data_IF_749145663793
#
_entry.id   IF_749145663793
#
_cell.length_a   1.000
_cell.length_b   1.000
_cell.length_c   1.000
_cell.angle_alpha   90.00
_cell.angle_beta   90.00
_cell.angle_gamma   90.00
#
_symmetry.space_group_name_H-M   'P 1'
#
loop_
_entity.id
_entity.type
_entity.pdbx_description
1 polymer ?
#
# COMPACT_ATOMS: atom_id res chain seq x y z
N UNK A 1 4.50 29.00 -16.92
CA UNK A 1 4.09 28.25 -15.73
C UNK A 1 4.26 27.15 -15.44
N UNK A 2 5.07 26.83 -14.91
CA UNK A 2 5.66 25.19 -14.47
C UNK A 2 4.67 24.60 -13.57
N UNK A 3 3.88 23.49 -13.81
CA UNK A 3 2.95 23.29 -12.95
C UNK A 3 3.95 22.42 -11.45
N UNK A 4 3.55 22.97 -10.31
CA UNK A 4 4.01 22.80 -9.20
C UNK A 4 3.58 20.95 -8.96
N UNK A 5 4.73 20.28 -8.43
CA UNK A 5 4.07 19.01 -8.03
C UNK A 5 3.21 18.62 -7.80
N UNK A 6 2.51 19.58 -6.62
CA UNK A 6 0.94 19.32 -5.90
C UNK A 6 -0.01 19.48 -6.88
N UNK A 7 0.20 20.45 -7.77
CA UNK A 7 -0.99 20.61 -8.80
C UNK A 7 -0.91 19.33 -10.10
N UNK A 8 0.38 18.89 -10.09
CA UNK A 8 -0.07 17.43 -11.20
C UNK A 8 -0.09 15.99 -10.11
N UNK A 9 0.17 16.37 -8.70
CA UNK A 9 -0.44 15.00 -7.88
C UNK A 9 -2.18 15.40 -7.58
N UNK A 10 -2.47 16.31 -7.21
CA UNK A 10 -3.88 16.57 -7.55
C UNK A 10 -4.51 16.34 -8.75
N UNK A 11 -4.14 16.49 -9.73
CA UNK A 11 -4.30 16.25 -11.28
C UNK A 11 -4.55 14.98 -11.46
N UNK A 12 -3.75 13.87 -11.23
CA UNK A 12 -3.09 12.68 -11.18
C UNK A 12 -4.22 12.19 -10.66
N UNK A 13 -4.58 12.54 -8.78
CA UNK A 13 -6.08 12.15 -8.18
C UNK A 13 -7.11 12.09 -9.07
N UNK A 14 -7.66 13.38 -9.83
CA UNK A 14 -8.78 13.74 -10.01
C UNK A 14 -9.05 12.85 -11.71
N UNK A 15 -7.73 12.11 -11.92
CA UNK A 15 -8.27 11.32 -13.48
C UNK A 15 -8.48 9.90 -12.74
N UNK A 16 -7.64 9.25 -12.03
CA UNK A 16 -7.84 8.06 -10.80
C UNK A 16 -8.99 7.78 -10.86
N UNK A 17 -9.77 9.13 -9.55
CA UNK A 17 -11.07 9.25 -9.41
C UNK A 17 -12.31 9.04 -10.57
N UNK A 18 -12.16 9.40 -11.90
CA UNK A 18 -12.49 9.40 -13.08
C UNK A 18 -12.77 8.29 -13.44
N UNK A 19 -11.60 7.11 -13.27
CA UNK A 19 -11.42 5.78 -14.17
C UNK A 19 -10.40 5.85 -14.63
N UNK A 20 -10.27 6.88 -15.17
CA UNK A 20 -8.50 6.94 -15.96
C UNK A 20 -7.35 6.82 -15.55
N UNK A 21 -7.14 5.98 -14.71
CA UNK A 21 -5.95 5.37 -13.69
C UNK A 21 -4.57 5.55 -14.64
N UNK A 22 -4.62 5.39 -15.98
CA UNK A 22 -3.53 4.99 -16.52
C UNK A 22 -3.06 6.97 -17.28
N UNK A 23 -3.97 7.90 -17.30
CA UNK A 23 -3.23 9.21 -17.42
C UNK A 23 -3.08 9.81 -16.22
N UNK A 24 -3.82 9.34 -14.66
CA UNK A 24 -3.81 9.83 -13.55
C UNK A 24 -2.12 8.75 -13.44
N UNK A 25 -1.18 8.01 -13.62
CA UNK A 25 -0.50 7.82 -13.44
C UNK A 25 0.84 8.46 -13.96
N UNK A 26 0.60 8.21 -15.21
CA UNK A 26 1.41 10.22 -16.08
C UNK A 26 1.82 11.04 -15.20
N UNK A 27 0.61 11.65 -14.40
CA UNK A 27 0.80 12.92 -13.81
C UNK A 27 1.17 12.38 -12.43
N UNK A 28 1.11 11.64 -12.42
CA UNK A 28 2.09 11.48 -10.78
C UNK A 28 3.27 11.11 -10.92
N UNK A 29 3.89 10.20 -11.76
CA UNK A 29 5.18 10.41 -12.40
C UNK A 29 6.20 11.51 -12.79
N UNK A 30 5.16 12.25 -13.14
CA UNK A 30 5.92 13.69 -13.56
C UNK A 30 5.69 14.60 -11.97
N UNK A 31 4.97 14.43 -11.27
CA UNK A 31 4.89 15.22 -10.17
C UNK A 31 6.30 14.14 -9.10
N UNK A 32 6.32 13.14 -9.54
CA UNK A 32 7.65 12.54 -8.48
C UNK A 32 9.02 13.27 -9.13
N UNK A 33 8.94 13.54 -10.76
CA UNK A 33 10.06 13.96 -11.69
C UNK A 33 10.31 15.61 -11.46
N UNK A 34 9.29 15.95 -10.64
CA UNK A 34 9.53 17.75 -10.66
C UNK A 34 10.05 17.62 -8.85
N UNK A 35 10.06 16.70 -8.04
CA UNK A 35 9.97 16.43 -6.60
C UNK A 35 9.56 17.54 -5.49
N UNK A 36 9.85 17.34 -5.05
CA UNK A 36 8.93 18.04 -3.66
C UNK A 36 10.05 18.02 -2.60
N UNK A 37 10.08 19.39 -1.51
CA UNK A 37 10.96 19.05 0.21
C UNK A 37 10.23 18.32 0.68
N UNK A 38 8.44 18.46 0.39
CA UNK A 38 7.52 18.07 1.73
C UNK A 38 7.49 16.62 1.46
N UNK A 39 7.76 15.84 2.13
CA UNK A 39 8.28 14.55 2.26
C UNK A 39 6.87 13.71 2.59
N UNK A 40 6.03 14.56 3.04
CA UNK A 40 4.72 14.79 3.23
C UNK A 40 3.99 14.13 1.80
N UNK A 41 3.74 15.12 1.42
CA UNK A 41 2.80 14.96 0.01
C UNK A 41 3.73 14.04 -0.87
N UNK A 42 5.02 14.14 -0.85
CA UNK A 42 5.38 12.70 -1.78
C UNK A 42 5.40 11.19 -1.01
N UNK A 43 5.28 11.04 0.13
CA UNK A 43 5.14 10.08 0.88
C UNK A 43 3.08 9.64 0.24
N UNK A 44 2.24 10.56 0.24
CA UNK A 44 1.11 10.55 -0.08
C UNK A 44 1.28 10.14 -2.12
N UNK A 45 1.84 10.90 -2.75
CA UNK A 45 1.96 10.57 -4.01
C UNK A 45 2.56 9.19 -4.33
N UNK A 46 2.92 8.79 -3.36
CA UNK A 46 3.61 7.45 -3.87
C UNK A 46 2.58 6.39 -3.47
N UNK A 47 1.86 6.62 -2.43
CA UNK A 47 0.86 5.78 -1.98
C UNK A 47 -0.19 5.66 -3.26
N UNK A 48 -0.72 6.79 -3.92
CA UNK A 48 -1.92 6.79 -4.86
C UNK A 48 -0.97 5.83 -6.16
N UNK A 49 0.04 6.36 -6.50
CA UNK A 49 1.11 5.77 -7.38
C UNK A 49 0.48 4.22 -7.33
N UNK A 50 1.10 3.96 -6.37
CA UNK A 50 0.99 2.51 -5.99
C UNK A 50 -0.32 1.77 -6.12
N UNK A 51 -1.24 2.45 -5.53
CA UNK A 51 -3.02 2.30 -6.01
C UNK A 51 -3.16 2.14 -7.23
N UNK A 52 -2.85 3.52 -8.07
CA UNK A 52 -3.02 3.05 -9.94
C UNK A 52 -2.49 2.47 -10.45
N UNK A 53 -1.15 1.79 -10.43
CA UNK A 53 -0.52 0.61 -11.04
C UNK A 53 -1.30 -0.37 -10.54
N UNK A 54 -2.01 -0.58 -8.53
CA UNK A 54 -2.68 -2.22 -8.46
C UNK A 54 -4.01 -2.31 -9.24
N UNK A 55 -4.52 -0.90 -9.64
CA UNK A 55 -5.57 -0.35 -9.99
C UNK A 55 -5.28 -1.20 -11.47
N UNK A 56 -4.32 -1.00 -12.19
CA UNK A 56 -4.07 -1.11 -14.03
C UNK A 56 -3.54 -2.72 -13.84
N UNK A 57 -3.28 -3.62 -13.01
CA UNK A 57 -2.79 -5.04 -12.48
C UNK A 57 -1.38 -4.82 -12.89
N UNK A 58 -0.37 -3.84 -12.46
CA UNK A 58 0.88 -4.04 -12.80
C UNK A 58 1.68 -4.12 -11.14
N UNK A 59 1.22 -5.14 -10.45
CA UNK A 59 1.32 -5.36 -9.28
C UNK A 59 2.83 -5.38 -8.43
N UNK A 60 3.73 -5.69 -9.33
CA UNK A 60 5.35 -5.04 -9.17
C UNK A 60 6.09 -4.05 -9.51
N UNK A 61 5.09 -3.03 -9.94
CA UNK A 61 5.44 -1.50 -9.86
C UNK A 61 4.56 -1.03 -8.34
N UNK A 62 3.51 -1.39 -8.64
CA UNK A 62 2.61 -0.96 -7.21
C UNK A 62 3.39 -1.36 -6.22
N UNK A 63 4.16 -2.29 -5.78
CA UNK A 63 5.09 -3.36 -4.10
C UNK A 63 5.90 -2.24 -4.35
N UNK A 64 6.85 -1.96 -5.36
CA UNK A 64 7.86 -0.42 -5.31
C UNK A 64 7.59 0.54 -4.56
N UNK A 65 6.44 1.40 -5.62
CA UNK A 65 5.80 2.27 -4.64
C UNK A 65 5.56 2.19 -3.61
N UNK A 66 4.65 1.14 -3.40
CA UNK A 66 4.25 0.64 -1.47
C UNK A 66 5.47 0.83 -0.92
N UNK A 67 6.49 -0.05 -1.30
CA UNK A 67 7.43 0.10 -0.27
C UNK A 67 8.25 1.22 -0.45
N UNK A 68 8.48 2.30 -1.38
CA UNK A 68 8.75 3.82 -0.97
C UNK A 68 8.04 4.40 -0.07
N UNK A 69 6.58 4.41 -0.22
CA UNK A 69 5.84 4.97 0.51
C UNK A 69 6.09 4.56 1.80
N UNK A 70 6.19 3.06 2.33
CA UNK A 70 6.61 2.71 3.88
C UNK A 70 8.01 3.15 4.25
N UNK A 71 8.92 3.18 3.12
CA UNK A 71 10.21 3.66 3.75
C UNK A 71 10.03 5.54 4.20
N UNK A 72 9.48 5.90 2.92
CA UNK A 72 9.42 7.24 3.84
C UNK A 72 8.56 7.52 4.95
N UNK A 73 7.89 6.77 5.05
CA UNK A 73 6.76 7.24 6.16
C UNK A 73 7.58 6.68 7.62
N UNK A 74 8.53 5.78 7.33
CA UNK A 74 9.24 5.53 8.61
C UNK A 74 10.45 6.47 8.76
N UNK A 75 10.88 6.93 7.93
CA UNK A 75 11.91 8.47 8.16
C UNK A 75 11.22 9.11 8.87
N UNK A 76 10.38 9.60 8.14
CA UNK A 76 9.38 11.02 8.93
C UNK A 76 8.65 10.74 10.28
N UNK A 77 9.02 9.34 10.79
CA UNK A 77 7.99 9.10 11.74
C UNK A 77 6.29 9.53 11.98
N UNK A 78 6.26 8.76 10.18
CA UNK A 78 4.54 9.05 10.35
C UNK A 78 3.55 7.59 10.63
N UNK A 79 3.29 7.34 11.49
CA UNK A 79 2.79 5.91 12.03
C UNK A 79 1.66 5.95 11.48
N UNK A 80 0.65 6.97 11.05
CA UNK A 80 -0.75 6.69 10.17
C UNK A 80 -0.10 6.45 8.99
N UNK A 81 0.66 6.94 8.73
CA UNK A 81 1.39 6.73 6.85
C UNK A 81 1.82 5.38 6.67
N UNK A 82 2.70 4.88 7.61
CA UNK A 82 2.76 3.48 8.31
C UNK A 82 2.33 2.39 7.65
N UNK A 83 1.13 2.61 8.76
CA UNK A 83 0.12 1.57 9.00
C UNK A 83 -0.31 1.72 7.81
N UNK A 84 -0.68 2.76 6.78
CA UNK A 84 -1.51 2.44 5.67
C UNK A 84 -0.47 1.53 4.18
N UNK A 85 0.35 2.20 4.79
CA UNK A 85 1.39 1.94 3.36
C UNK A 85 1.89 0.33 3.68
N UNK A 86 2.12 -0.42 4.74
CA UNK A 86 2.03 -1.55 5.51
C UNK A 86 1.05 -2.59 4.82
N UNK A 87 -0.33 -1.96 4.68
CA UNK A 87 -1.54 -2.77 4.76
C UNK A 87 -1.98 -2.57 2.99
N UNK A 88 -1.18 -1.52 2.57
CA UNK A 88 -1.90 -1.70 0.93
C UNK A 88 0.08 -2.66 0.63
N UNK A 89 0.58 -2.44 0.97
CA UNK A 89 2.24 -3.54 0.71
C UNK A 89 1.19 -5.27 0.91
N UNK A 90 0.84 -5.55 2.01
CA UNK A 90 0.09 -6.81 2.31
C UNK A 90 -1.03 -7.08 0.77
N UNK A 91 -1.90 -6.25 0.71
CA UNK A 91 -2.47 -6.51 -0.32
C UNK A 91 -1.73 -6.61 -1.66
N UNK A 92 -1.12 -5.99 -2.19
CA UNK A 92 -0.17 -6.43 -3.05
C UNK A 92 0.57 -7.60 -3.33
N UNK A 93 1.29 -7.97 -2.16
CA UNK A 93 1.98 -9.33 -1.67
C UNK A 93 0.85 -10.48 -1.84
N UNK A 94 -0.51 -10.29 -1.23
CA UNK A 94 -1.49 -11.17 -1.25
C UNK A 94 -1.81 -11.33 -3.00
N UNK A 95 -1.71 -10.51 -3.58
CA UNK A 95 -2.14 -10.66 -4.94
C UNK A 95 -1.02 -11.98 -5.82
N UNK A 96 0.59 -11.15 -5.07
CA UNK A 96 1.12 -11.95 -5.97
C UNK A 96 1.38 -13.25 -5.57
N UNK A 97 1.08 -13.84 -4.49
CA UNK A 97 1.09 -15.15 -3.78
C UNK A 97 2.09 -15.03 -2.79
N UNK A 98 3.01 -14.23 -2.38
CA UNK A 98 3.62 -14.07 -1.60
C UNK A 98 3.16 -13.45 -0.24
N UNK A 99 2.55 -15.19 0.64
CA UNK A 99 1.82 -14.21 1.53
C UNK A 99 2.48 -14.95 2.92
N UNK A 100 3.91 -14.91 3.08
CA UNK A 100 5.05 -15.08 4.33
C UNK A 100 4.71 -13.42 4.65
N UNK A 101 5.12 -12.80 3.57
CA UNK A 101 5.67 -11.16 3.48
C UNK A 101 4.30 -10.34 3.78
N UNK A 102 3.61 -11.09 3.04
CA UNK A 102 2.05 -9.99 3.14
C UNK A 102 1.46 -10.26 4.65
N UNK A 103 1.62 -11.34 5.26
CA UNK A 103 1.31 -11.61 6.81
C UNK A 103 2.04 -10.64 8.01
N UNK A 104 3.63 -10.29 7.27
CA UNK A 104 4.37 -9.53 8.16
C UNK A 104 3.93 -8.00 8.12
N UNK A 105 3.34 -7.71 6.75
CA UNK A 105 2.92 -6.29 6.56
C UNK A 105 1.85 -5.74 7.03
N UNK A 106 0.89 -7.03 7.52
CA UNK A 106 -0.71 -7.01 8.08
C UNK A 106 -0.49 -6.63 9.23
N UNK A 107 0.49 -7.63 9.87
CA UNK A 107 0.68 -7.78 11.54
C UNK A 107 1.55 -6.13 11.72
N UNK A 108 2.29 -5.78 11.50
CA UNK A 108 3.15 -4.07 11.34
C UNK A 108 2.09 -2.79 11.26
N UNK A 109 0.82 -3.17 10.22
CA UNK A 109 -0.37 -2.53 10.38
C UNK A 109 -1.52 -2.39 11.39
N UNK A 110 -1.46 -4.19 12.05
CA UNK A 110 -2.49 -4.29 13.23
C UNK A 110 -1.63 -3.52 14.63
N UNK A 111 -0.53 -3.89 14.59
CA UNK A 111 0.73 -3.12 15.87
C UNK A 111 0.75 -1.68 15.72
N UNK A 112 0.30 -0.87 15.11
CA UNK A 112 0.49 0.58 14.83
C UNK A 112 -0.86 1.31 15.30
N UNK A 113 -2.31 0.20 14.38
CA UNK A 113 -3.62 0.48 14.78
C UNK A 113 -3.84 0.53 15.96
N UNK A 114 -3.33 -0.83 16.96
CA UNK A 114 -3.08 -0.85 18.47
C UNK A 114 -2.46 0.34 18.97
N UNK A 115 -1.25 0.58 18.81
CA UNK A 115 -0.21 1.94 19.50
C UNK A 115 -0.95 2.96 19.05
N UNK A 116 -1.92 3.58 17.93
CA UNK A 116 -2.61 4.41 17.61
C UNK A 116 -4.56 4.33 18.81
N UNK A 117 -4.38 3.44 18.66
CA UNK A 117 -6.14 2.78 19.83
C UNK A 117 -7.52 2.97 18.48
N UNK A 118 -6.64 2.96 17.25
CA UNK A 118 -7.60 2.76 16.36
C UNK A 118 -8.62 1.30 16.16
N UNK A 119 -9.59 1.79 17.27
CA UNK A 119 -10.69 -0.06 17.33
C UNK A 119 -10.96 -0.14 16.02
N UNK A 120 -11.26 0.62 14.81
CA UNK A 120 -12.13 1.16 13.79
C UNK A 120 -10.93 -0.10 12.59
N UNK A 121 -10.09 0.41 12.16
CA UNK A 121 -8.90 -0.32 11.76
C UNK A 121 -8.62 -1.65 12.14
N UNK A 122 -8.03 -1.36 13.41
CA UNK A 122 -7.80 -2.74 14.49
C UNK A 122 -9.01 -4.39 13.63
N UNK A 123 -10.23 -3.62 13.87
CA UNK A 123 -11.70 -5.11 12.89
C UNK A 123 -11.23 -5.47 11.78
N UNK A 124 -10.91 -4.26 10.78
CA UNK A 124 -11.05 -4.45 9.28
C UNK A 124 -9.62 -5.36 9.06
N UNK A 125 -8.56 -5.10 9.69
CA UNK A 125 -7.03 -5.74 9.13
C UNK A 125 -7.09 -7.11 9.85
N UNK A 126 -7.47 -7.24 10.92
CA UNK A 126 -7.88 -8.66 11.47
C UNK A 126 -8.90 -9.77 10.68
N UNK A 127 -9.52 -8.99 9.76
CA UNK A 127 -10.37 -9.95 8.75
C UNK A 127 -9.39 -9.88 7.37
N UNK A 128 -8.63 -8.97 7.26
CA UNK A 128 -7.51 -9.04 6.38
C UNK A 128 -6.60 -10.03 6.29
N UNK A 129 -5.98 -10.19 7.82
CA UNK A 129 -4.96 -11.28 8.26
C UNK A 129 -5.36 -12.51 8.22
N UNK A 130 -6.37 -13.10 8.78
CA UNK A 130 -7.04 -14.30 8.64
C UNK A 130 -7.42 -14.91 7.09
N UNK A 131 -8.17 -14.26 6.19
CA UNK A 131 -8.14 -14.35 4.79
C UNK A 131 -6.77 -14.31 4.37
N UNK A 132 -5.93 -13.51 4.98
CA UNK A 132 -4.71 -14.17 4.61
C UNK A 132 -4.16 -15.78 4.49
N UNK A 133 -4.25 -15.56 5.67
CA UNK A 133 -3.91 -17.17 6.21
C UNK A 133 -4.67 -18.45 5.50
N UNK A 134 -6.37 -18.19 5.48
CA UNK A 134 -6.97 -18.81 4.94
C UNK A 134 -5.98 -19.24 3.51
N UNK A 135 -5.83 -18.38 2.95
CA UNK A 135 -5.63 -18.57 1.12
C UNK A 135 -4.65 -19.25 1.02
N UNK A 136 -3.43 -18.73 2.07
CA UNK A 136 -1.96 -19.51 2.77
C UNK A 136 -2.34 -20.70 2.53
N UNK A 137 -2.98 -20.74 3.43
CA UNK A 137 -3.38 -22.76 4.04
C UNK A 137 -4.23 -23.77 2.71
N UNK A 138 -4.84 -23.08 1.80
CA UNK A 138 -5.52 -23.20 0.82
C UNK A 138 -4.52 -23.66 0.17
N UNK A 139 -3.68 -22.67 -0.52
CA UNK A 139 -2.75 -22.72 -1.66
C UNK A 139 -1.68 -23.85 -1.30
N UNK A 140 -1.46 -23.79 -0.25
CA UNK A 140 0.00 -25.00 0.60
C UNK A 140 -1.20 -26.62 1.10
N UNK A 141 -2.01 -26.41 0.23
CA UNK A 141 -2.93 -27.71 1.00
C UNK A 141 -2.42 -28.90 -0.12
N UNK A 142 -1.37 -29.11 -0.12
CA UNK A 142 -0.36 -29.91 -0.51
C UNK A 142 0.50 -30.74 0.41
N UNK A 143 0.83 -29.35 1.57
CA UNK A 143 2.02 -30.79 2.29
C UNK A 143 1.74 -29.68 3.71
N UNK A 144 0.58 -29.40 4.27
CA UNK A 144 0.57 -29.50 6.02
C UNK A 144 -0.88 -30.17 6.51
N UNK A 145 -1.05 -31.53 6.32
CA UNK A 145 -2.09 -31.97 7.69
C UNK A 145 -0.91 -32.02 8.92
N UNK A 146 -1.12 -31.04 10.10
CA UNK A 146 -0.58 -30.84 11.03
C UNK A 146 -1.08 -29.74 11.84
N UNK A 147 -1.20 -29.21 12.78
CA UNK A 147 -1.89 -29.92 14.28
C UNK A 147 -2.14 -29.24 15.13
N UNK A 148 -3.47 -28.60 15.02
CA UNK A 148 -4.33 -28.66 16.48
C UNK A 148 -4.35 -29.81 17.01
N UNK A 149 -3.86 -30.46 17.92
CA UNK A 149 -4.33 -31.62 18.79
C UNK A 149 -3.03 -31.85 19.83
#
# INVERSE_FOLDING_TARGET
MEASCLELALEGERLCKAGDCRAGVSFFEAAVQVGTEDLKTLSAIYSQLGNAYFYLHEYAKALEYHHHDLTLARTIGDLVGEAKASGNLGNTLKVLGNFEEAIVCCQRHLDISRELNDKVKVWEQSFLCIYICICFCYSNRLLILFGYR
#
